data_IF_646342855403
#
_entry.id   IF_646342855403
#
_cell.length_a   1.000
_cell.length_b   1.000
_cell.length_c   1.000
_cell.angle_alpha   90.00
_cell.angle_beta   90.00
_cell.angle_gamma   90.00
#
_symmetry.space_group_name_H-M   'P 1'
#
loop_
_entity.id
_entity.type
_entity.pdbx_description
1 polymer ?
#
# COMPACT_ATOMS: atom_id res chain seq x y z
N UNK A 1 -22.92 6.68 -18.68
CA UNK A 1 -21.74 6.34 -18.87
C UNK A 1 -20.79 7.69 -18.97
N UNK A 2 -19.83 8.31 -17.86
CA UNK A 2 -19.04 9.66 -17.88
C UNK A 2 -18.04 9.03 -18.78
N UNK A 3 -17.72 9.18 -19.58
CA UNK A 3 -16.56 8.95 -20.92
C UNK A 3 -15.18 9.56 -20.29
N UNK A 4 -14.14 9.15 -20.27
CA UNK A 4 -12.82 9.76 -19.98
C UNK A 4 -12.67 11.61 -20.07
N UNK A 5 -13.13 11.86 -21.63
CA UNK A 5 -12.91 12.88 -22.13
C UNK A 5 -14.26 13.91 -21.41
N UNK A 6 -15.23 13.66 -21.04
CA UNK A 6 -16.24 14.33 -20.42
C UNK A 6 -15.34 15.01 -19.12
N UNK A 7 -14.90 14.14 -17.80
CA UNK A 7 -14.43 14.24 -16.83
C UNK A 7 -13.01 15.58 -17.20
N UNK A 8 -12.39 15.40 -18.23
CA UNK A 8 -11.25 16.13 -18.33
C UNK A 8 -11.43 17.67 -18.68
N UNK A 9 -13.00 18.04 -19.72
CA UNK A 9 -13.53 18.99 -19.78
C UNK A 9 -14.22 19.49 -18.77
N UNK A 10 -14.57 19.03 -17.73
CA UNK A 10 -14.80 19.22 -16.59
C UNK A 10 -13.88 19.81 -15.59
N UNK A 11 -12.61 18.93 -15.53
CA UNK A 11 -11.93 19.65 -14.58
C UNK A 11 -10.93 21.21 -15.41
N UNK A 12 -11.06 21.06 -16.21
CA UNK A 12 -10.80 22.13 -17.30
C UNK A 12 -11.14 23.39 -17.11
N UNK A 13 -12.58 23.39 -17.01
CA UNK A 13 -13.22 24.27 -16.56
C UNK A 13 -13.47 24.99 -14.74
N UNK A 14 -12.20 24.18 -14.25
CA UNK A 14 -12.59 24.39 -12.57
C UNK A 14 -11.18 25.46 -12.66
N UNK A 15 -11.69 26.83 -11.15
CA UNK A 15 -10.63 27.27 -10.90
C UNK A 15 -9.01 26.89 -10.65
N UNK A 16 -8.10 27.65 -10.64
CA UNK A 16 -6.94 26.90 -10.79
C UNK A 16 -6.66 26.22 -9.01
N UNK A 17 -7.12 26.60 -7.94
CA UNK A 17 -7.31 26.26 -6.90
C UNK A 17 -8.13 24.70 -6.70
N UNK A 18 -9.60 24.68 -7.33
CA UNK A 18 -10.27 23.90 -6.98
C UNK A 18 -9.47 22.47 -7.53
N UNK A 19 -8.47 22.87 -8.95
CA UNK A 19 -8.10 21.52 -9.82
C UNK A 19 -6.72 21.19 -8.63
N UNK A 20 -6.07 22.27 -7.96
CA UNK A 20 -5.13 21.40 -7.38
C UNK A 20 -5.73 20.65 -6.22
N UNK A 21 -7.23 21.39 -5.37
CA UNK A 21 -7.64 20.65 -3.92
C UNK A 21 -8.15 19.08 -4.63
N UNK A 22 -8.60 19.11 -5.67
CA UNK A 22 -9.02 18.07 -6.44
C UNK A 22 -8.01 16.59 -6.76
N UNK A 23 -7.09 17.38 -7.05
CA UNK A 23 -5.87 16.40 -7.06
C UNK A 23 -5.35 16.20 -5.83
N UNK A 24 -5.06 16.71 -4.98
CA UNK A 24 -5.02 16.49 -3.27
C UNK A 24 -5.68 15.31 -2.76
N UNK A 25 -6.90 15.41 -3.19
CA UNK A 25 -8.21 14.27 -2.66
C UNK A 25 -8.27 13.30 -3.62
N UNK A 26 -8.04 13.05 -4.96
CA UNK A 26 -7.71 12.01 -5.82
C UNK A 26 -6.02 11.27 -5.03
N UNK A 27 -4.88 11.93 -5.07
CA UNK A 27 -3.89 11.48 -4.73
C UNK A 27 -4.47 10.46 -3.34
N UNK A 28 -4.88 11.61 -1.83
CA UNK A 28 -5.21 10.95 -0.70
C UNK A 28 -6.19 9.55 -0.92
N UNK A 29 -7.34 9.57 -2.14
CA UNK A 29 -7.71 8.48 -2.21
C UNK A 29 -7.03 7.55 -2.88
N UNK A 30 -6.31 7.36 -3.64
CA UNK A 30 -5.62 6.52 -4.58
C UNK A 30 -4.17 5.96 -3.50
N UNK A 31 -3.81 6.80 -2.84
CA UNK A 31 -2.67 6.36 -1.53
C UNK A 31 -3.35 5.34 -0.51
N UNK A 32 -4.22 5.89 -0.32
CA UNK A 32 -5.31 5.42 0.91
C UNK A 32 -5.20 3.61 0.02
N UNK A 33 -6.05 3.74 -1.15
CA UNK A 33 -6.14 2.19 -1.88
C UNK A 33 -4.75 1.29 -1.91
N UNK A 34 -3.72 1.88 -2.50
CA UNK A 34 -2.57 1.33 -2.51
C UNK A 34 -1.82 1.05 -1.04
N UNK A 35 -2.05 1.64 -0.10
CA UNK A 35 -1.59 1.29 1.28
C UNK A 35 -2.56 -0.03 2.06
N UNK A 36 -3.82 -0.15 1.51
CA UNK A 36 -4.80 -1.09 1.86
C UNK A 36 -4.45 -2.35 1.04
N UNK A 37 -4.01 -2.35 -0.04
CA UNK A 37 -3.63 -3.06 -0.89
C UNK A 37 -2.32 -4.06 -0.51
N UNK A 38 -1.34 -3.02 0.19
CA UNK A 38 -0.28 -3.50 0.63
C UNK A 38 -0.31 -4.29 1.97
N UNK A 39 -1.32 -3.60 2.70
CA UNK A 39 -1.57 -4.30 4.02
C UNK A 39 -2.25 -5.12 3.69
N UNK A 40 -3.08 -6.44 2.69
CA UNK A 40 -3.78 -7.45 2.56
C UNK A 40 -2.51 -8.20 1.53
N UNK A 41 -1.22 -7.50 0.97
CA UNK A 41 -0.10 -8.51 0.73
C UNK A 41 0.46 -9.50 2.27
N UNK A 42 0.40 -8.68 3.17
CA UNK A 42 1.26 -9.39 4.17
C UNK A 42 0.61 -10.73 4.88
N UNK A 43 -0.50 -10.95 4.40
CA UNK A 43 -1.13 -12.63 4.78
C UNK A 43 -0.33 -13.43 2.99
N UNK A 44 0.34 -13.21 2.50
CA UNK A 44 1.25 -13.56 1.54
C UNK A 44 2.20 -14.32 1.87
N UNK A 45 2.54 -13.36 3.26
CA UNK A 45 3.82 -13.91 3.76
C UNK A 45 3.60 -14.69 5.00
N UNK A 46 2.39 -15.12 5.16
CA UNK A 46 2.44 -16.65 5.75
C UNK A 46 3.15 -18.11 5.13
N UNK A 47 3.99 -18.43 5.13
CA UNK A 47 4.41 -19.37 4.97
C UNK A 47 5.87 -19.18 4.01
N UNK A 48 6.39 -18.15 4.17
CA UNK A 48 7.72 -17.76 3.54
C UNK A 48 8.62 -18.15 4.62
N UNK A 49 8.41 -17.83 5.90
CA UNK A 49 9.13 -18.00 7.24
C UNK A 49 9.47 -19.40 7.64
N UNK A 50 8.81 -20.27 6.97
CA UNK A 50 8.65 -21.62 7.13
C UNK A 50 10.04 -22.43 5.87
N UNK A 51 10.05 -21.84 4.47
CA UNK A 51 11.29 -22.28 3.95
C UNK A 51 12.56 -21.62 4.22
N UNK A 52 12.89 -20.27 4.95
CA UNK A 52 13.42 -20.01 4.91
C UNK A 52 14.69 -20.24 6.11
N UNK A 53 13.66 -20.69 6.95
CA UNK A 53 14.28 -21.19 8.27
C UNK A 53 14.44 -22.26 8.25
N UNK A 54 14.45 -23.24 7.08
CA UNK A 54 14.63 -24.98 7.35
C UNK A 54 16.35 -25.11 7.95
N UNK A 55 17.13 -24.42 7.81
CA UNK A 55 18.44 -24.42 8.56
C UNK A 55 19.02 -23.73 9.33
N UNK A 56 17.83 -23.25 10.11
CA UNK A 56 17.98 -22.90 11.38
C UNK A 56 16.91 -22.98 12.37
N UNK A 57 17.65 -23.72 13.47
CA UNK A 57 16.68 -23.98 14.64
C UNK A 57 16.05 -22.53 15.20
N UNK A 58 15.04 -22.24 15.19
CA UNK A 58 14.40 -20.87 15.89
C UNK A 58 14.27 -20.60 17.23
N UNK A 59 14.26 -21.83 17.57
CA UNK A 59 14.27 -22.18 19.59
C UNK A 59 15.80 -21.48 19.97
N UNK A 60 17.25 -22.46 19.23
CA UNK A 60 18.51 -21.86 19.53
C UNK A 60 18.69 -20.78 18.98
N UNK A 61 18.38 -19.61 17.86
CA UNK A 61 18.31 -18.50 18.02
C UNK A 61 17.72 -17.85 19.30
N UNK A 62 16.31 -17.92 19.65
CA UNK A 62 15.92 -17.21 20.62
C UNK A 62 17.04 -17.34 21.73
N UNK A 63 17.27 -18.59 22.27
CA UNK A 63 18.08 -18.83 23.42
C UNK A 63 19.44 -17.96 23.67
N UNK A 64 19.85 -18.10 22.61
CA UNK A 64 21.27 -16.96 22.21
C UNK A 64 20.91 -15.55 22.49
N UNK A 65 19.71 -15.08 22.17
CA UNK A 65 19.51 -13.75 22.39
C UNK A 65 18.91 -13.50 23.42
N UNK A 66 18.45 -14.41 24.36
CA UNK A 66 17.59 -14.21 25.59
C UNK A 66 18.85 -14.49 26.76
N UNK A 67 20.11 -14.83 26.58
CA UNK A 67 21.12 -15.47 27.46
C UNK A 67 22.18 -13.82 27.11
N UNK A 68 22.13 -12.63 26.81
CA UNK A 68 22.48 -11.88 26.36
C UNK A 68 22.17 -10.65 27.92
#
# INVERSE_FOLDING_TARGET
MTTHQGIRCYIETLTPDNQLHLLEEITAIVRRRIVTELKRSITELEGLGKEIWQEIDAQEYVNQECTS
#
